data_IF_258923367561
#
_entry.id   IF_258923367561
#
_cell.length_a   1.000
_cell.length_b   1.000
_cell.length_c   1.000
_cell.angle_alpha   90.00
_cell.angle_beta   90.00
_cell.angle_gamma   90.00
#
_symmetry.space_group_name_H-M   'P 1'
#
loop_
_entity.id
_entity.type
_entity.pdbx_description
1 polymer ?
#
# COMPACT_ATOMS: atom_id res chain seq x y z
N UNK A 1 19.16 62.15 52.41
CA UNK A 1 18.84 63.02 51.18
C UNK A 1 19.41 61.58 49.76
N UNK A 2 18.29 61.52 48.91
CA UNK A 2 18.98 60.34 48.15
C UNK A 2 18.57 58.57 48.68
N UNK A 3 17.13 58.07 48.78
CA UNK A 3 16.96 56.30 48.81
C UNK A 3 17.05 56.03 47.34
N UNK A 4 18.00 55.04 47.39
CA UNK A 4 18.30 54.60 46.05
C UNK A 4 17.23 53.41 45.67
N UNK A 5 16.28 53.70 44.68
CA UNK A 5 15.33 53.11 44.28
C UNK A 5 15.59 51.61 43.64
N UNK A 6 15.57 50.69 44.19
CA UNK A 6 15.66 49.07 43.54
C UNK A 6 14.31 48.81 42.64
N UNK A 7 14.73 49.21 41.21
CA UNK A 7 13.37 48.64 40.28
C UNK A 7 13.58 46.83 40.23
N UNK A 8 12.74 46.05 40.82
CA UNK A 8 12.13 44.81 40.65
C UNK A 8 11.46 44.68 39.32
N UNK A 9 12.50 44.03 38.13
CA UNK A 9 11.74 43.76 37.09
C UNK A 9 11.29 42.72 36.88
N UNK A 10 10.08 42.62 36.93
CA UNK A 10 8.89 41.37 36.91
C UNK A 10 8.98 41.07 35.28
N UNK A 11 9.92 39.76 35.73
CA UNK A 11 9.85 38.86 34.21
C UNK A 11 8.64 38.01 34.36
N UNK A 12 7.39 38.38 33.52
CA UNK A 12 6.63 37.68 33.07
C UNK A 12 6.73 36.77 32.01
N UNK A 13 7.25 35.86 32.13
CA UNK A 13 7.62 34.06 31.30
C UNK A 13 6.19 34.28 30.61
N UNK A 14 5.83 34.64 29.54
CA UNK A 14 4.42 34.23 29.01
C UNK A 14 5.13 32.81 28.43
N UNK A 15 4.09 31.88 29.20
CA UNK A 15 3.72 30.50 28.33
C UNK A 15 3.25 30.98 27.19
N UNK A 16 4.37 30.80 25.95
CA UNK A 16 3.87 30.24 24.62
C UNK A 16 3.75 28.75 24.80
N UNK A 17 2.62 28.41 24.58
CA UNK A 17 1.74 27.50 24.81
C UNK A 17 2.41 27.10 23.12
N UNK A 18 3.14 26.14 22.64
CA UNK A 18 3.84 25.49 21.54
C UNK A 18 2.50 24.46 21.21
N UNK A 19 1.14 24.84 20.75
CA UNK A 19 0.48 24.16 19.51
C UNK A 19 1.08 23.15 19.52
N UNK A 20 0.96 21.75 19.54
CA UNK A 20 1.78 20.58 19.32
C UNK A 20 1.31 20.07 17.72
N UNK A 21 1.92 20.36 16.58
CA UNK A 21 2.07 19.53 15.91
C UNK A 21 1.07 18.88 14.79
N UNK A 22 0.75 19.21 13.56
CA UNK A 22 -0.46 18.86 12.78
C UNK A 22 -0.15 17.48 12.96
N UNK A 23 -1.03 16.75 13.49
CA UNK A 23 -1.05 15.41 13.32
C UNK A 23 -1.12 15.05 12.27
N UNK A 24 0.42 14.30 11.78
CA UNK A 24 0.07 13.70 10.53
C UNK A 24 -0.98 12.50 10.34
N UNK A 25 -1.43 12.85 9.30
CA UNK A 25 -2.57 11.15 9.18
C UNK A 25 -1.67 9.93 8.50
N UNK A 26 -1.32 9.25 9.34
CA UNK A 26 -0.56 7.81 8.58
C UNK A 26 -1.67 6.89 7.23
N UNK A 27 -2.96 7.78 7.18
CA UNK A 27 -3.02 7.22 6.13
C UNK A 27 -3.80 8.48 5.23
N UNK A 28 -3.57 8.67 4.25
CA UNK A 28 -4.05 10.16 4.07
C UNK A 28 -5.37 10.16 3.35
N UNK A 29 -5.69 9.46 2.53
CA UNK A 29 -6.73 9.21 2.24
C UNK A 29 -8.22 9.09 2.91
N UNK A 30 -7.82 8.75 4.23
CA UNK A 30 -9.23 8.99 5.10
C UNK A 30 -9.14 10.06 5.74
N UNK A 31 -10.09 10.93 5.21
CA UNK A 31 -10.64 12.37 5.49
C UNK A 31 -11.35 12.21 7.01
N UNK A 32 -10.91 12.93 7.69
CA UNK A 32 -11.30 12.06 9.25
C UNK A 32 -11.53 10.95 9.80
N UNK A 33 -11.35 10.68 10.85
CA UNK A 33 -11.26 9.02 11.48
C UNK A 33 -13.02 8.73 10.62
N UNK A 34 -12.75 7.76 10.00
CA UNK A 34 -14.10 6.98 9.38
C UNK A 34 -13.95 6.22 10.71
N UNK A 35 -15.04 6.04 11.28
CA UNK A 35 -15.49 5.55 12.80
C UNK A 35 -16.17 4.42 12.68
N UNK A 36 -16.01 3.65 11.00
CA UNK A 36 -16.41 2.24 10.58
C UNK A 36 -15.24 1.75 9.99
N UNK A 37 -13.67 1.77 10.72
CA UNK A 37 -12.35 1.41 10.56
C UNK A 37 -11.75 0.68 11.86
N UNK A 38 -10.88 -0.75 11.54
CA UNK A 38 -10.44 -1.03 12.04
C UNK A 38 -9.00 -1.46 11.79
N UNK A 39 -8.09 -1.61 12.69
CA UNK A 39 -7.15 -1.66 11.98
C UNK A 39 -6.73 -3.37 11.42
N UNK A 40 -5.90 -3.71 10.44
CA UNK A 40 -5.88 -5.18 9.72
C UNK A 40 -5.11 -6.05 11.13
N UNK A 41 -4.65 -5.79 11.88
CA UNK A 41 -3.96 -7.09 12.91
C UNK A 41 -4.76 -6.83 14.28
N UNK A 42 -5.93 -5.51 14.13
CA UNK A 42 -6.85 -6.05 15.20
C UNK A 42 -8.03 -7.34 15.18
N UNK A 43 -8.28 -7.22 13.72
CA UNK A 43 -9.86 -7.91 13.13
C UNK A 43 -8.58 -9.10 12.53
N UNK A 44 -7.63 -9.37 12.41
CA UNK A 44 -7.24 -10.24 11.74
C UNK A 44 -6.38 -11.44 12.79
N UNK A 45 -6.78 -12.10 13.66
CA UNK A 45 -5.91 -12.90 14.65
C UNK A 45 -4.74 -13.87 14.16
N UNK A 46 -3.49 -13.72 14.35
CA UNK A 46 -2.73 -15.24 13.96
C UNK A 46 -3.61 -16.31 14.02
N UNK A 47 -3.22 -17.52 13.32
CA UNK A 47 -3.82 -19.01 13.61
C UNK A 47 -2.69 -19.32 14.90
N UNK A 48 -3.68 -20.87 15.31
CA UNK A 48 -3.11 -21.02 16.57
C UNK A 48 -2.05 -21.65 16.54
N UNK A 49 -0.92 -21.65 17.54
CA UNK A 49 0.35 -21.79 17.82
C UNK A 49 1.59 -20.69 16.67
N UNK A 50 0.70 -19.59 16.28
CA UNK A 50 1.71 -18.70 15.47
C UNK A 50 1.68 -17.43 16.01
N UNK A 51 3.06 -16.48 16.36
CA UNK A 51 3.11 -15.20 16.30
C UNK A 51 3.54 -14.62 15.24
N UNK A 52 2.70 -13.09 15.14
CA UNK A 52 3.56 -12.47 14.55
C UNK A 52 5.16 -11.96 14.39
N UNK A 53 4.94 -12.28 13.21
CA UNK A 53 6.89 -11.36 12.94
C UNK A 53 6.54 -10.06 13.64
N UNK A 54 8.07 -9.30 14.29
CA UNK A 54 8.66 -8.53 14.78
C UNK A 54 8.37 -6.98 13.23
N UNK A 55 8.23 -6.52 13.26
CA UNK A 55 7.70 -4.96 12.51
C UNK A 55 8.38 -3.69 12.79
N UNK A 56 9.64 -3.38 12.40
CA UNK A 56 9.89 -2.00 12.78
C UNK A 56 8.98 -1.12 12.89
N UNK A 57 8.82 -0.02 14.34
CA UNK A 57 7.56 0.94 13.98
C UNK A 57 8.08 1.82 12.94
N UNK A 58 6.82 2.35 12.23
CA UNK A 58 7.04 3.63 10.86
C UNK A 58 7.84 2.81 9.58
N UNK A 59 8.17 1.45 10.14
CA UNK A 59 8.08 0.55 8.87
C UNK A 59 7.39 0.78 7.34
N UNK A 60 7.13 0.44 6.44
CA UNK A 60 6.57 -0.37 5.45
C UNK A 60 5.27 -1.56 6.09
N UNK A 61 6.03 -2.45 6.49
CA UNK A 61 5.68 -3.42 7.00
C UNK A 61 4.57 -3.06 7.99
N UNK A 62 5.54 -2.41 9.09
CA UNK A 62 3.99 -1.87 10.21
C UNK A 62 2.85 -1.12 9.70
N UNK A 63 3.48 -0.32 8.78
CA UNK A 63 2.11 0.40 8.09
C UNK A 63 0.94 -0.38 7.51
N UNK A 64 1.64 -1.19 6.51
CA UNK A 64 0.52 -2.36 6.30
C UNK A 64 0.21 -3.23 6.48
N UNK A 65 0.24 -3.93 7.74
CA UNK A 65 0.05 -4.63 8.50
C UNK A 65 -1.04 -4.07 9.62
N UNK A 66 -0.78 -2.49 9.69
CA UNK A 66 -2.14 -1.64 10.39
C UNK A 66 -2.98 -0.94 9.61
N UNK A 67 -3.37 -1.84 8.40
CA UNK A 67 -4.23 -0.75 7.31
C UNK A 67 -5.63 -0.69 7.61
N UNK A 68 -6.20 0.58 7.12
CA UNK A 68 -7.85 0.39 8.32
C UNK A 68 -8.45 -1.00 6.80
N UNK A 69 -9.51 -0.98 8.06
CA UNK A 69 -10.33 -2.35 6.86
C UNK A 69 -11.49 -2.33 7.28
N UNK A 70 -12.48 -2.36 6.44
CA UNK A 70 -13.92 -1.73 6.69
C UNK A 70 -14.76 -2.74 7.43
N UNK A 71 -14.94 -2.68 8.64
CA UNK A 71 -15.65 -2.94 10.05
C UNK A 71 -17.02 -3.75 9.46
N UNK A 72 -17.77 -2.60 8.91
CA UNK A 72 -19.18 -3.47 9.08
C UNK A 72 -19.39 -4.14 6.73
N UNK A 73 -19.02 -3.60 6.39
CA UNK A 73 -19.43 -3.93 4.54
C UNK A 73 -18.41 -4.47 4.28
N UNK A 74 -18.81 -6.05 3.74
CA UNK A 74 -17.32 -6.81 3.37
C UNK A 74 -17.64 -6.60 1.68
N UNK A 75 -18.75 -6.38 1.42
CA UNK A 75 -18.66 -6.63 -0.34
C UNK A 75 -17.23 -5.69 -1.06
N UNK A 76 -17.40 -6.27 -2.27
CA UNK A 76 -16.32 -5.71 -3.41
C UNK A 76 -16.83 -4.74 -4.10
N UNK A 77 -16.82 -3.55 -4.14
CA UNK A 77 -16.86 -2.53 -5.10
C UNK A 77 -15.83 -2.53 -6.52
N UNK A 78 -16.72 -2.43 -7.04
CA UNK A 78 -15.87 -1.82 -9.13
C UNK A 78 -16.11 -0.20 -8.91
N UNK A 79 -14.79 -0.11 -9.82
CA UNK A 79 -14.46 1.26 -9.96
C UNK A 79 -15.75 2.26 -10.19
N UNK A 80 -16.65 1.29 -10.81
CA UNK A 80 -18.20 1.91 -11.45
C UNK A 80 -19.36 1.85 -10.28
N UNK A 81 -18.84 1.19 -8.97
CA UNK A 81 -20.02 1.48 -8.10
C UNK A 81 -20.75 0.23 -8.34
N UNK A 82 -20.58 -0.53 -9.10
CA UNK A 82 -21.03 -2.06 -8.86
C UNK A 82 -20.34 -2.79 -8.12
N UNK A 83 -21.60 -4.31 -7.99
CA UNK A 83 -20.73 -5.30 -6.88
C UNK A 83 -19.78 -6.43 -8.21
N UNK A 84 -18.63 -6.30 -7.60
CA UNK A 84 -18.08 -7.50 -8.26
C UNK A 84 -18.67 -8.78 -8.02
N UNK A 85 -18.34 -9.00 -8.93
CA UNK A 85 -19.26 -10.78 -9.52
C UNK A 85 -18.70 -11.76 -8.52
N UNK A 86 -18.00 -12.16 -8.18
CA UNK A 86 -17.42 -12.89 -7.62
C UNK A 86 -17.24 -12.47 -5.89
N UNK A 87 -18.40 -12.45 -5.07
CA UNK A 87 -18.53 -12.17 -3.68
C UNK A 87 -17.65 -12.88 -2.61
N UNK A 88 -17.14 -13.57 -2.66
CA UNK A 88 -16.45 -15.26 -2.38
C UNK A 88 -15.25 -14.65 -2.06
N UNK A 89 -13.97 -14.21 -3.19
CA UNK A 89 -12.59 -13.97 -2.72
C UNK A 89 -12.33 -13.32 -1.41
N UNK A 90 -13.13 -12.54 -1.14
CA UNK A 90 -12.44 -11.75 -0.44
C UNK A 90 -12.83 -12.00 0.61
N UNK A 91 -12.12 -11.96 2.28
CA UNK A 91 -12.02 -12.00 3.56
C UNK A 91 -12.40 -10.67 4.46
N UNK A 92 -11.87 -10.07 3.81
CA UNK A 92 -11.87 -8.24 4.22
C UNK A 92 -11.96 -7.35 3.38
N UNK A 93 -12.33 -6.57 3.01
CA UNK A 93 -12.11 -5.44 2.37
C UNK A 93 -11.65 -3.78 2.81
N UNK A 94 -10.02 -3.75 2.71
CA UNK A 94 -9.81 -2.28 2.91
C UNK A 94 -10.40 -1.12 2.61
N UNK A 95 -9.90 -0.31 3.65
CA UNK A 95 -10.70 1.03 3.65
C UNK A 95 -9.90 2.28 2.65
N UNK A 96 -9.89 2.16 1.34
CA UNK A 96 -9.42 2.59 0.40
C UNK A 96 -10.09 2.67 -0.54
N UNK A 97 -9.89 3.67 -1.35
CA UNK A 97 -10.50 4.29 -2.47
C UNK A 97 -10.15 3.46 -4.21
N UNK A 98 -10.92 3.00 -4.99
CA UNK A 98 -10.57 2.42 -5.74
C UNK A 98 -10.31 3.16 -7.18
N UNK A 99 -11.04 4.57 -7.07
CA UNK A 99 -10.91 5.25 -7.83
C UNK A 99 -12.36 5.64 -8.69
N UNK A 100 -12.37 6.43 -9.88
CA UNK A 100 -13.48 6.02 -10.54
C UNK A 100 -13.62 5.64 -11.97
N UNK A 101 -12.12 5.09 -12.32
CA UNK A 101 -12.02 4.84 -13.48
C UNK A 101 -11.94 3.63 -13.30
N UNK A 102 -11.66 2.40 -14.26
CA UNK A 102 -10.94 1.33 -14.52
C UNK A 102 -9.75 1.37 -14.30
N UNK A 103 -8.78 2.01 -13.83
CA UNK A 103 -7.46 2.29 -13.19
C UNK A 103 -7.61 1.64 -12.06
N UNK A 104 -6.40 1.14 -11.26
CA UNK A 104 -6.10 0.50 -10.16
C UNK A 104 -6.23 -0.69 -10.20
N UNK A 105 -5.94 -2.01 -11.10
CA UNK A 105 -6.09 -3.11 -11.60
C UNK A 105 -5.13 -3.57 -10.38
N UNK A 106 -5.16 -5.19 -10.70
CA UNK A 106 -4.32 -6.17 -9.72
C UNK A 106 -2.37 -5.23 -9.48
N UNK A 107 -1.68 -5.03 -10.22
CA UNK A 107 -0.08 -4.85 -9.98
C UNK A 107 -0.52 -3.23 -9.21
N UNK A 108 -1.37 -2.70 -9.60
CA UNK A 108 -1.95 -1.19 -9.06
C UNK A 108 -2.08 -0.96 -7.56
N UNK A 109 -2.75 -2.36 -6.98
CA UNK A 109 -2.65 -2.33 -5.51
C UNK A 109 -1.19 -2.11 -5.23
N UNK A 110 -0.46 -2.74 -5.60
CA UNK A 110 0.79 -2.80 -4.71
C UNK A 110 1.52 -1.61 -5.11
N UNK A 111 1.34 -1.15 -5.87
CA UNK A 111 2.00 0.43 -6.19
C UNK A 111 1.19 1.27 -5.87
N UNK A 112 0.06 1.35 -5.34
CA UNK A 112 -1.23 2.41 -4.57
C UNK A 112 -0.50 2.09 -3.13
N UNK A 113 -0.79 1.26 -2.71
CA UNK A 113 0.32 0.86 -1.30
C UNK A 113 1.26 1.11 -0.87
N UNK A 114 2.50 0.93 -1.84
CA UNK A 114 4.16 1.48 -1.59
C UNK A 114 3.99 2.77 -2.00
N UNK A 115 3.05 3.39 -3.29
CA UNK A 115 3.34 5.26 -3.28
C UNK A 115 2.60 5.65 -1.81
N UNK A 116 1.51 5.62 -1.07
CA UNK A 116 1.06 5.46 -0.35
C UNK A 116 1.72 5.81 0.79
N UNK A 117 2.48 4.97 1.43
CA UNK A 117 3.46 4.79 2.91
C UNK A 117 4.15 5.96 2.02
N UNK A 118 4.92 5.70 1.23
CA UNK A 118 5.95 6.70 1.22
C UNK A 118 5.35 8.41 0.99
N UNK A 119 4.55 8.51 0.44
CA UNK A 119 3.61 9.68 0.74
C UNK A 119 3.77 10.03 2.19
N UNK A 120 2.69 9.42 2.66
CA UNK A 120 2.77 9.25 4.37
C UNK A 120 4.35 9.87 5.00
N UNK A 121 5.15 9.16 4.92
CA UNK A 121 6.62 9.61 5.26
C UNK A 121 7.25 11.02 4.55
N UNK A 122 6.37 11.55 3.67
CA UNK A 122 7.18 12.97 3.15
C UNK A 122 8.26 12.58 2.02
N UNK A 123 8.61 11.28 1.83
CA UNK A 123 9.62 10.38 0.67
C UNK A 123 9.50 10.64 -0.20
N UNK A 124 9.25 11.78 -0.96
CA UNK A 124 8.44 11.68 -2.66
C UNK A 124 9.46 11.41 -3.46
N UNK A 125 10.91 11.50 -3.04
CA UNK A 125 12.18 11.25 -4.31
C UNK A 125 12.34 9.85 -4.33
N UNK A 126 11.65 9.20 -3.73
CA UNK A 126 11.49 7.35 -3.85
C UNK A 126 10.11 7.28 -4.48
N UNK A 127 9.42 7.90 -4.48
CA UNK A 127 8.10 7.17 -5.21
C UNK A 127 8.41 7.90 -6.83
N UNK A 128 8.58 6.57 -7.30
CA UNK A 128 9.16 6.14 -8.56
C UNK A 128 8.32 5.19 -9.53
N UNK A 129 7.52 4.81 -10.00
CA UNK A 129 7.47 3.63 -10.95
C UNK A 129 7.96 3.67 -12.48
N UNK A 130 8.21 2.17 -13.61
CA UNK A 130 8.39 2.65 -14.82
C UNK A 130 6.96 2.40 -15.60
N UNK A 131 7.07 2.78 -16.70
CA UNK A 131 6.10 2.67 -17.61
C UNK A 131 6.55 1.50 -18.12
N UNK A 132 5.64 0.60 -19.30
CA UNK A 132 6.13 -0.66 -19.38
C UNK A 132 6.87 -0.10 -20.81
N UNK A 133 6.87 0.95 -21.35
CA UNK A 133 8.34 1.61 -22.06
C UNK A 133 9.70 1.37 -21.17
N UNK A 134 9.52 1.33 -20.05
CA UNK A 134 10.61 1.59 -19.30
C UNK A 134 10.92 2.77 -18.83
N UNK A 135 10.58 4.06 -19.41
CA UNK A 135 10.97 5.30 -18.69
C UNK A 135 10.25 5.35 -17.32
N UNK A 136 11.35 5.73 -16.19
CA UNK A 136 10.88 6.47 -15.17
C UNK A 136 10.19 7.20 -15.08
N UNK A 137 8.66 7.27 -14.10
CA UNK A 137 7.50 8.30 -13.68
C UNK A 137 8.58 8.68 -12.01
N UNK A 138 9.09 9.41 -12.29
CA UNK A 138 9.21 10.15 -10.78
C UNK A 138 8.32 11.16 -10.10
N UNK A 139 7.59 10.92 -9.13
CA UNK A 139 6.65 11.99 -8.23
C UNK A 139 7.18 13.23 -8.06
N UNK A 140 8.47 13.57 -8.16
CA UNK A 140 9.33 14.58 -8.20
C UNK A 140 9.38 15.69 -9.23
N UNK A 141 9.75 15.03 -9.95
CA UNK A 141 9.47 15.52 -11.28
C UNK A 141 7.90 15.98 -11.39
N UNK A 142 7.28 14.90 -11.17
CA UNK A 142 5.51 15.21 -11.06
C UNK A 142 5.42 16.50 -10.34
N UNK A 143 5.78 16.23 -8.70
CA UNK A 143 5.61 17.73 -8.38
C UNK A 143 5.94 19.21 -8.91
N UNK A 144 7.57 18.92 -9.68
CA UNK A 144 7.84 20.01 -10.36
C UNK A 144 7.18 20.75 -11.50
N UNK A 145 6.03 19.80 -11.82
CA UNK A 145 5.11 20.01 -13.42
C UNK A 145 5.41 19.57 -14.30
N UNK A 146 6.18 18.11 -14.39
CA UNK A 146 6.56 17.52 -15.00
C UNK A 146 5.23 16.26 -15.71
N UNK A 147 4.83 16.30 -16.90
CA UNK A 147 4.16 15.13 -17.66
C UNK A 147 4.52 14.89 -18.93
N UNK A 148 4.27 13.43 -18.80
CA UNK A 148 4.52 12.79 -19.84
C UNK A 148 3.53 12.87 -21.21
N UNK A 149 4.20 13.05 -22.43
CA UNK A 149 3.48 13.01 -23.68
C UNK A 149 4.00 11.63 -24.18
N UNK A 150 3.02 11.29 -24.28
CA UNK A 150 3.20 9.42 -24.72
C UNK A 150 3.13 9.41 -26.48
N UNK A 151 3.86 8.99 -27.42
CA UNK A 151 3.57 8.81 -28.82
C UNK A 151 4.26 7.67 -28.69
N UNK A 152 3.28 6.63 -28.88
CA UNK A 152 3.76 5.14 -29.36
C UNK A 152 4.59 4.62 -27.69
N UNK A 153 5.58 3.81 -28.06
CA UNK A 153 7.05 3.59 -27.17
C UNK A 153 7.73 4.76 -26.71
N UNK A 154 7.26 5.76 -26.92
CA UNK A 154 8.52 7.01 -27.00
C UNK A 154 7.44 8.02 -25.56
N UNK A 155 8.15 8.21 -24.46
CA UNK A 155 7.60 8.70 -23.40
C UNK A 155 8.64 10.72 -23.32
N UNK A 156 8.07 11.63 -23.66
CA UNK A 156 8.70 13.27 -23.28
C UNK A 156 8.40 13.60 -22.49
N UNK A 157 9.44 14.07 -21.30
CA UNK A 157 8.83 14.90 -20.31
C UNK A 157 8.49 16.12 -20.20
N UNK A 158 7.55 16.76 -20.47
CA UNK A 158 7.65 18.38 -20.35
C UNK A 158 7.06 18.67 -19.27
N UNK A 159 7.44 20.34 -18.96
CA UNK A 159 7.05 21.29 -17.97
C UNK A 159 6.04 21.46 -18.81
N UNK A 160 4.68 21.26 -17.96
CA UNK A 160 3.66 21.69 -18.54
C UNK A 160 2.19 22.08 -17.12
N UNK A 161 2.66 21.75 -16.28
CA UNK A 161 1.79 22.05 -14.98
C UNK A 161 2.76 23.09 -14.00
N UNK A 162 1.89 23.67 -13.18
CA UNK A 162 2.37 24.10 -11.70
C UNK A 162 2.94 23.41 -10.63
N UNK A 163 4.01 24.10 -10.10
CA UNK A 163 4.60 23.18 -8.70
C UNK A 163 3.43 22.40 -7.59
N UNK A 164 2.99 21.46 -7.63
CA UNK A 164 2.42 21.28 -6.43
C UNK A 164 2.85 19.96 -5.87
N UNK A 165 2.60 19.93 -4.75
CA UNK A 165 2.81 18.73 -3.69
C UNK A 165 1.09 18.01 -2.89
N UNK A 166 0.33 18.76 -3.48
CA UNK A 166 -0.84 18.00 -2.70
C UNK A 166 -1.12 16.23 -3.01
N UNK A 167 -2.12 16.05 -2.06
CA UNK A 167 -2.76 14.73 -2.04
C UNK A 167 -3.36 14.61 -3.47
N UNK A 168 -4.23 15.48 -3.60
CA UNK A 168 -4.95 15.67 -5.25
C UNK A 168 -3.86 15.16 -6.38
N UNK A 169 -2.92 16.18 -6.26
CA UNK A 169 -1.82 15.80 -7.37
C UNK A 169 -0.89 14.54 -7.22
N UNK A 170 -0.49 14.27 -6.09
CA UNK A 170 -0.33 12.96 -6.06
C UNK A 170 -1.68 11.82 -6.39
N UNK A 171 -2.72 11.71 -6.51
CA UNK A 171 -4.03 10.91 -7.12
C UNK A 171 -3.51 10.77 -8.57
N UNK A 172 -3.73 12.12 -8.87
CA UNK A 172 -3.42 12.74 -10.55
C UNK A 172 -1.93 11.86 -11.02
N UNK A 173 -0.63 11.55 -10.27
CA UNK A 173 0.35 10.92 -10.77
C UNK A 173 0.37 9.64 -11.05
N UNK A 174 -0.25 9.05 -10.05
CA UNK A 174 -1.23 7.64 -9.39
C UNK A 174 -1.74 7.17 -10.73
N UNK A 175 -2.75 8.07 -11.16
CA UNK A 175 -4.14 7.75 -12.19
C UNK A 175 -2.94 7.84 -14.13
N UNK A 176 -1.86 8.40 -13.11
CA UNK A 176 -1.05 8.43 -15.15
C UNK A 176 0.14 6.97 -14.82
N UNK A 177 0.42 7.00 -13.51
CA UNK A 177 1.20 5.35 -13.08
C UNK A 177 0.00 4.23 -13.86
N UNK A 178 -0.86 4.51 -13.22
CA UNK A 178 -1.88 2.99 -13.65
C UNK A 178 -1.68 2.70 -15.18
N UNK A 179 -2.04 3.79 -15.80
CA UNK A 179 -2.28 3.66 -17.51
C UNK A 179 -0.94 3.05 -17.97
N UNK A 180 -0.15 3.33 -17.58
CA UNK A 180 1.56 3.46 -18.59
C UNK A 180 2.63 1.61 -17.95
N UNK A 181 2.07 1.63 -16.44
CA UNK A 181 2.93 0.88 -15.36
C UNK A 181 1.95 -0.62 -15.20
N UNK A 182 1.89 -1.87 -15.08
CA UNK A 182 1.36 -2.78 -14.50
C UNK A 182 2.23 -3.93 -14.57
N UNK A 183 1.65 -4.99 -14.27
CA UNK A 183 2.53 -6.28 -13.68
C UNK A 183 3.57 -6.60 -14.37
N UNK A 184 3.68 -6.48 -15.98
CA UNK A 184 5.19 -6.27 -16.84
C UNK A 184 6.07 -5.53 -16.27
N UNK A 185 6.08 -4.08 -15.92
CA UNK A 185 6.99 -3.30 -15.83
C UNK A 185 7.31 -3.47 -14.08
N UNK A 186 6.46 -3.29 -13.49
CA UNK A 186 6.34 -4.00 -12.07
C UNK A 186 7.55 -5.33 -11.79
N UNK A 187 7.23 -6.30 -12.30
CA UNK A 187 7.76 -7.45 -12.49
C UNK A 187 8.80 -7.31 -12.93
N UNK A 188 9.56 -6.15 -13.45
CA UNK A 188 11.41 -6.45 -13.83
C UNK A 188 11.71 -5.32 -12.82
N UNK A 189 11.11 -4.56 -12.31
CA UNK A 189 11.22 -3.40 -11.21
C UNK A 189 11.56 -4.10 -9.66
N UNK A 190 10.79 -5.05 -9.09
CA UNK A 190 11.06 -5.70 -8.10
C UNK A 190 12.37 -7.02 -8.12
N UNK A 191 12.73 -7.22 -7.01
CA UNK A 191 14.25 -8.44 -6.77
C UNK A 191 13.23 -9.20 -6.52
N UNK A 192 13.77 -10.53 -7.00
CA UNK A 192 13.05 -11.85 -6.60
C UNK A 192 13.68 -12.29 -4.90
N UNK A 193 12.91 -12.58 -4.31
CA UNK A 193 13.01 -13.47 -3.19
C UNK A 193 12.89 -15.33 -3.50
N UNK A 194 14.22 -15.53 -3.65
CA UNK A 194 15.16 -16.85 -4.23
C UNK A 194 13.83 -18.19 -3.34
N UNK A 195 14.26 -17.42 -1.83
CA UNK A 195 13.50 -18.71 -0.73
C UNK A 195 12.26 -17.68 -0.16
N UNK A 196 11.30 -18.36 -0.24
CA UNK A 196 10.15 -18.10 -0.12
C UNK A 196 9.78 -18.18 1.76
N UNK A 197 10.76 -19.37 2.13
CA UNK A 197 10.98 -18.74 3.65
C UNK A 197 11.34 -17.48 4.49
N UNK A 198 12.07 -16.61 3.12
CA UNK A 198 12.37 -15.20 3.77
C UNK A 198 11.39 -14.22 3.20
N UNK A 199 10.54 -14.81 3.15
CA UNK A 199 8.71 -13.70 2.78
C UNK A 199 8.92 -12.73 3.82
N UNK A 200 8.27 -11.74 3.84
CA UNK A 200 8.60 -10.35 4.22
C UNK A 200 6.82 -9.38 3.69
N UNK A 201 6.40 -8.93 4.89
CA UNK A 201 5.41 -8.25 4.65
C UNK A 201 6.01 -6.90 3.51
N UNK A 202 5.27 -6.56 2.47
CA UNK A 202 5.26 -5.54 1.02
C UNK A 202 5.83 -6.29 0.09
N UNK A 203 6.68 -8.13 0.26
CA UNK A 203 6.69 -8.73 -0.92
C UNK A 203 5.37 -9.06 -1.66
N UNK A 204 5.46 -8.77 -3.03
CA UNK A 204 4.74 -9.06 -3.85
C UNK A 204 4.81 -10.61 -4.62
N UNK A 205 3.53 -11.38 -4.72
CA UNK A 205 3.86 -12.42 -5.70
C UNK A 205 3.40 -11.99 -6.89
N UNK A 206 4.13 -11.74 -7.98
CA UNK A 206 3.88 -11.44 -9.08
C UNK A 206 4.44 -11.94 -10.78
N UNK A 207 3.43 -12.43 -11.20
CA UNK A 207 3.43 -12.81 -13.38
C UNK A 207 3.39 -11.68 -13.69
N UNK A 208 4.72 -11.45 -14.27
CA UNK A 208 4.72 -10.08 -15.50
C UNK A 208 4.17 -10.56 -16.82
N UNK A 209 3.35 -10.20 -17.60
CA UNK A 209 2.70 -9.85 -18.83
C UNK A 209 1.98 -9.25 -19.24
N UNK A 210 1.01 -9.94 -20.27
CA UNK A 210 -0.81 -9.27 -20.84
C UNK A 210 -1.44 -10.52 -20.96
N UNK A 211 -1.88 -11.40 -20.47
CA UNK A 211 -2.44 -10.92 -18.80
C UNK A 211 -1.04 -11.22 -17.88
N UNK A 212 -1.44 -10.39 -17.06
CA UNK A 212 -0.43 -11.01 -15.87
C UNK A 212 -1.14 -10.86 -14.10
N UNK A 213 -0.61 -10.97 -13.16
CA UNK A 213 -1.75 -10.70 -12.13
C UNK A 213 -0.22 -10.35 -10.71
N UNK A 214 -0.86 -10.14 -9.84
CA UNK A 214 -0.01 -9.55 -9.01
C UNK A 214 -1.11 -9.51 -7.42
N UNK A 215 -0.38 -9.92 -6.09
CA UNK A 215 -1.13 -9.98 -5.03
C UNK A 215 0.04 -9.71 -4.30
N UNK A 216 -0.59 -8.95 -2.90
CA UNK A 216 0.89 -8.21 -2.16
C UNK A 216 0.54 -8.68 -0.46
N UNK A 217 1.95 -9.06 -0.14
CA UNK A 217 1.64 -9.81 1.40
C UNK A 217 1.27 -8.58 2.51
N UNK A 218 0.29 -8.75 3.31
CA UNK A 218 0.12 -7.52 4.43
C UNK A 218 0.52 -7.80 5.62
N UNK A 219 0.38 -9.04 5.95
CA UNK A 219 1.09 -9.79 7.05
C UNK A 219 2.02 -11.01 7.19
N UNK A 220 3.06 -11.72 7.94
CA UNK A 220 3.56 -12.46 8.14
C UNK A 220 3.58 -12.81 9.88
N UNK A 221 3.38 -14.14 10.19
CA UNK A 221 3.41 -15.15 11.55
C UNK A 221 4.22 -16.10 11.06
N UNK A 222 5.14 -16.57 12.57
CA UNK A 222 5.84 -17.69 12.56
C UNK A 222 5.33 -18.07 13.62
N UNK A 223 5.60 -19.77 13.69
CA UNK A 223 5.34 -20.61 14.80
C UNK A 223 6.76 -21.46 15.29
N UNK A 224 6.97 -21.73 16.52
CA UNK A 224 7.84 -22.75 16.82
C UNK A 224 8.50 -23.30 16.00
N UNK A 225 8.12 -24.04 15.47
CA UNK A 225 9.02 -24.15 13.59
C UNK A 225 9.70 -23.68 12.57
N UNK A 226 10.12 -22.47 13.05
CA UNK A 226 9.91 -21.47 11.76
C UNK A 226 9.01 -21.56 10.96
N UNK A 227 8.39 -21.95 10.74
CA UNK A 227 7.14 -21.97 9.62
C UNK A 227 6.44 -20.65 9.62
N UNK A 228 6.40 -20.49 8.50
CA UNK A 228 5.82 -19.12 8.38
C UNK A 228 4.38 -19.13 8.00
N UNK A 229 3.30 -18.57 8.12
CA UNK A 229 1.90 -18.25 7.24
C UNK A 229 1.87 -16.44 7.27
N UNK A 230 0.94 -16.05 5.66
CA UNK A 230 1.13 -15.17 5.34
C UNK A 230 -0.42 -14.79 5.32
N UNK A 231 -0.76 -13.45 4.84
CA UNK A 231 -2.51 -12.99 4.40
C UNK A 231 -1.51 -11.84 3.19
N UNK A 232 -2.52 -12.27 2.49
CA UNK A 232 -2.60 -11.98 0.87
C UNK A 232 -3.51 -10.55 0.69
N UNK A 233 -3.62 -9.68 -0.06
CA UNK A 233 -4.53 -8.48 -0.68
C UNK A 233 -4.34 -8.32 -2.35
N UNK A 234 -5.15 -8.01 -2.51
CA UNK A 234 -5.06 -7.75 -4.29
C UNK A 234 -6.14 -6.76 -4.80
N UNK A 235 -6.21 -6.57 -5.70
CA UNK A 235 -7.23 -5.81 -6.87
C UNK A 235 -7.72 -7.19 -7.68
N UNK A 236 -8.00 -6.73 -9.03
CA UNK A 236 -8.54 -7.41 -9.85
C UNK A 236 -8.45 -6.60 -11.11
N UNK A 237 -9.29 -7.13 -12.48
CA UNK A 237 -9.64 -6.69 -13.67
C UNK A 237 -11.45 -6.92 -13.56
N UNK A 238 -11.54 -6.32 -13.61
CA UNK A 238 -11.65 -4.61 -13.43
C UNK A 238 -11.24 -4.17 -12.55
N UNK A 239 -10.73 -3.02 -12.51
CA UNK A 239 -10.61 -2.21 -11.33
C UNK A 239 -11.52 -2.46 -9.96
N UNK A 240 -11.38 -2.79 -8.85
CA UNK A 240 -11.61 -2.87 -7.57
C UNK A 240 -11.20 -2.84 -6.57
N UNK A 241 -12.27 -2.81 -5.38
CA UNK A 241 -11.30 -2.24 -3.64
C UNK A 241 -10.59 -3.45 -3.90
N UNK A 242 -9.73 -2.62 -2.94
CA UNK A 242 -8.42 -3.95 -2.32
C UNK A 242 -8.77 -4.31 -1.35
N UNK A 243 -8.69 -5.79 -1.08
CA UNK A 243 -9.09 -6.63 -0.37
C UNK A 243 -8.19 -7.72 -0.08
N UNK A 244 -8.53 -8.57 1.15
CA UNK A 244 -7.96 -9.43 1.61
C UNK A 244 -8.31 -10.39 1.22
N UNK A 245 -7.79 -11.68 0.65
CA UNK A 245 -8.19 -12.86 0.17
C UNK A 245 -8.47 -13.57 1.26
N UNK A 246 -9.26 -14.51 0.89
CA UNK A 246 -9.91 -15.82 1.70
C UNK A 246 -8.83 -16.95 1.14
N UNK A 247 -8.31 -17.69 2.12
CA UNK A 247 -7.47 -19.14 1.50
C UNK A 247 -8.85 -19.82 1.68
N UNK A 248 -8.67 -20.60 -0.06
CA UNK A 248 -9.85 -21.48 -0.52
C UNK A 248 -9.09 -23.06 -0.34
N UNK A 249 -8.37 -22.89 0.36
CA UNK A 249 -7.61 -24.73 0.68
C UNK A 249 -7.96 -24.89 2.28
N UNK A 250 -7.76 -23.95 3.07
CA UNK A 250 -8.71 -24.25 4.53
C UNK A 250 -9.16 -22.89 4.99
N UNK A 251 -10.23 -23.81 5.17
CA UNK A 251 -11.28 -22.60 5.87
C UNK A 251 -10.49 -22.10 7.47
N UNK A 252 -10.52 -23.13 8.15
CA UNK A 252 -10.23 -22.97 9.57
C UNK A 252 -9.12 -21.83 9.77
N UNK A 253 -8.24 -21.43 8.88
CA UNK A 253 -6.59 -21.07 9.11
C UNK A 253 -6.93 -19.74 8.14
N UNK A 254 -8.20 -19.49 6.98
CA UNK A 254 -8.72 -18.71 6.56
C UNK A 254 -8.70 -17.10 7.54
N UNK A 255 -7.59 -16.00 6.65
CA UNK A 255 -7.11 -16.16 5.49
C UNK A 255 -5.73 -16.56 5.63
N UNK A 256 -5.53 -17.06 6.37
CA UNK A 256 -3.37 -16.65 6.44
C UNK A 256 -3.69 -18.13 5.55
N UNK A 257 -2.44 -18.12 4.76
CA UNK A 257 -1.78 -19.19 3.86
C UNK A 257 -0.44 -19.65 4.58
N UNK A 258 -0.53 -20.96 4.97
CA UNK A 258 0.37 -21.29 5.50
C UNK A 258 1.63 -22.08 4.25
N UNK A 259 2.71 -21.27 4.26
CA UNK A 259 3.83 -21.60 3.49
C UNK A 259 4.33 -23.35 3.71
N UNK A 260 3.99 -24.01 2.85
CA UNK A 260 4.06 -25.45 2.55
C UNK A 260 4.87 -25.89 1.84
N UNK A 261 5.38 -27.19 1.81
CA UNK A 261 6.30 -27.96 0.83
C UNK A 261 5.33 -27.89 -0.54
N UNK A 262 4.81 -27.31 -0.61
CA UNK A 262 4.40 -26.92 -2.73
C UNK A 262 5.07 -26.12 -3.55
N UNK A 263 5.01 -26.33 -5.24
CA UNK A 263 5.30 -25.28 -5.43
C UNK A 263 4.31 -24.17 -5.54
N UNK A 264 2.85 -24.56 -5.53
CA UNK A 264 1.97 -23.56 -6.33
C UNK A 264 0.91 -23.03 -4.51
N UNK A 265 1.11 -21.89 -4.97
CA UNK A 265 0.24 -20.66 -4.27
C UNK A 265 -1.41 -20.86 -4.87
N UNK A 266 -2.09 -21.43 -4.07
CA UNK A 266 -3.34 -21.24 -4.76
C UNK A 266 -4.56 -20.21 -4.04
N UNK A 267 -4.78 -18.89 -5.09
CA UNK A 267 -5.75 -17.87 -4.51
C UNK A 267 -6.84 -18.21 -5.17
N UNK A 268 -7.88 -17.37 -4.73
CA UNK A 268 -9.26 -17.80 -5.26
C UNK A 268 -9.54 -17.31 -6.75
N UNK A 269 -8.71 -16.13 -7.16
CA UNK A 269 -8.99 -16.01 -8.96
C UNK A 269 -7.28 -16.49 -9.73
N UNK A 270 -6.11 -16.31 -9.02
CA UNK A 270 -5.51 -16.74 -10.01
C UNK A 270 -4.08 -17.90 -8.80
N UNK A 271 -3.86 -18.36 -10.03
CA UNK A 271 -2.71 -19.74 -9.04
C UNK A 271 -0.91 -19.03 -9.48
N UNK A 272 -0.78 -18.36 -8.11
CA UNK A 272 1.03 -18.51 -8.37
C UNK A 272 1.85 -19.52 -7.48
N UNK A 273 3.23 -19.61 -8.21
CA UNK A 273 3.89 -20.08 -7.54
C UNK A 273 4.47 -19.69 -6.50
N UNK A 274 5.04 -20.10 -5.27
CA UNK A 274 5.73 -20.18 -4.13
C UNK A 274 6.87 -18.56 -5.03
N UNK A 275 7.68 -19.22 -5.73
CA UNK A 275 9.01 -18.65 -6.48
C UNK A 275 8.55 -17.55 -7.28
N UNK A 276 7.13 -17.08 -7.49
CA UNK A 276 6.77 -16.07 -8.03
C UNK A 276 6.76 -14.97 -7.07
N UNK A 277 7.68 -15.44 -6.23
CA UNK A 277 7.67 -13.93 -4.56
C UNK A 277 9.02 -13.04 -5.49
N UNK A 278 8.42 -11.56 -5.09
CA UNK A 278 9.41 -10.58 -5.38
C UNK A 278 9.67 -9.50 -4.36
N UNK A 279 10.59 -8.29 -3.80
CA UNK A 279 10.35 -7.30 -2.97
C UNK A 279 10.54 -5.96 -3.90
N UNK A 280 9.92 -4.90 -3.47
CA UNK A 280 10.53 -3.59 -3.91
C UNK A 280 11.76 -3.55 -3.61
N UNK A 281 12.81 -2.16 -4.32
CA UNK A 281 14.07 -2.12 -3.67
C UNK A 281 14.07 -1.06 -3.12
#
# INVERSE_FOLDING_TARGET
>A
MKVNLTKIIFFLLLCATVKSQAQNSTYPWLKNKDRNTSSLCELISPPPGYNRTEAEKHSYASWLRNLPIKSENNNVYLFDGNLKANQTAQFKVLAIDVGRRDLQQCADAAIRLRAEYLFSQKAYDKIAFNFTSGDRASYSEWIEGFRPRVNGNNVEWIRSSQTDSSYENFRAYLDIVFIYAGSYSLSKELNNVEDVSQVKIGDVFIKGGFPGHAIIVLDVVVNKNSQKAIVLAQSYMPAQEIHVLKNPRNSETSPWYIIQETDLLYTPEWTFRWSDLKRFR
#
